data_IF_176789362709
#
_entry.id   IF_176789362709
#
_cell.length_a   1.000
_cell.length_b   1.000
_cell.length_c   1.000
_cell.angle_alpha   90.00
_cell.angle_beta   90.00
_cell.angle_gamma   90.00
#
_symmetry.space_group_name_H-M   'P 1'
#
loop_
_entity.id
_entity.type
_entity.pdbx_description
1 polymer ?
#
# COMPACT_ATOMS: atom_id res chain seq x y z
N UNK A 1 2.21 -14.11 6.41
CA UNK A 1 3.05 -12.76 6.26
C UNK A 1 4.27 -13.06 5.88
N UNK A 2 5.10 -14.19 5.76
CA UNK A 2 6.54 -14.21 5.04
C UNK A 2 6.01 -13.95 3.86
N UNK A 3 5.19 -15.30 3.32
CA UNK A 3 4.83 -15.19 1.47
C UNK A 3 4.40 -13.71 0.68
N UNK A 4 3.95 -12.45 1.51
CA UNK A 4 4.07 -10.79 0.54
C UNK A 4 5.38 -10.65 0.84
N UNK A 5 5.86 -10.58 2.46
CA UNK A 5 7.01 -9.60 2.06
C UNK A 5 7.98 -10.10 1.25
N UNK A 6 8.31 -11.37 1.09
CA UNK A 6 9.46 -11.92 -0.06
C UNK A 6 9.54 -11.18 -1.64
N UNK A 7 8.38 -11.43 -2.31
CA UNK A 7 7.80 -10.99 -3.68
C UNK A 7 8.02 -9.08 -3.78
N UNK A 8 7.22 -8.95 -2.40
CA UNK A 8 7.11 -7.58 -2.22
C UNK A 8 8.54 -6.69 -1.98
N UNK A 9 9.33 -7.36 -1.33
CA UNK A 9 10.65 -6.72 -1.22
C UNK A 9 11.26 -6.79 -2.69
N UNK A 10 11.29 -8.66 -3.02
CA UNK A 10 11.96 -8.91 -4.87
C UNK A 10 11.48 -7.82 -5.57
N UNK A 11 10.27 -7.12 -6.01
CA UNK A 11 9.56 -6.32 -6.77
C UNK A 11 10.26 -4.67 -6.18
N UNK A 12 10.34 -4.85 -5.14
CA UNK A 12 10.65 -2.83 -4.65
C UNK A 12 12.20 -3.33 -4.92
N UNK A 13 13.05 -4.31 -4.52
CA UNK A 13 14.71 -4.02 -5.01
C UNK A 13 14.59 -4.03 -6.84
N UNK A 14 13.56 -4.75 -7.84
CA UNK A 14 13.74 -4.71 -8.96
C UNK A 14 13.25 -3.59 -9.61
N UNK A 15 11.99 -2.61 -9.28
CA UNK A 15 11.40 -1.64 -9.89
C UNK A 15 11.98 -0.25 -9.10
N UNK A 16 12.33 -0.35 -7.76
CA UNK A 16 12.63 1.09 -6.91
C UNK A 16 13.71 1.86 -8.17
N UNK A 17 14.50 1.36 -8.05
CA UNK A 17 15.70 1.83 -9.13
C UNK A 17 15.59 2.59 -10.63
N UNK A 18 14.79 1.84 -11.20
CA UNK A 18 14.26 1.72 -12.67
C UNK A 18 13.21 2.91 -12.28
N UNK A 19 11.75 2.93 -11.31
CA UNK A 19 11.27 3.99 -11.25
C UNK A 19 11.93 5.54 -11.09
N UNK A 20 12.74 5.26 -9.89
CA UNK A 20 13.30 6.49 -9.43
C UNK A 20 14.39 7.02 -10.35
N UNK A 21 15.23 6.25 -11.43
CA UNK A 21 15.84 6.51 -12.54
C UNK A 21 14.76 7.69 -13.55
N UNK A 22 14.11 6.64 -14.03
CA UNK A 22 12.75 7.33 -14.72
C UNK A 22 11.96 8.88 -14.12
N UNK A 23 11.84 9.29 -12.45
CA UNK A 23 11.34 9.99 -12.10
C UNK A 23 12.48 11.10 -11.84
N UNK A 24 13.86 11.67 -11.94
CA UNK A 24 14.80 12.11 -11.74
C UNK A 24 14.27 13.41 -11.31
N UNK A 25 14.72 13.91 -10.22
CA UNK A 25 14.66 15.86 -9.87
C UNK A 25 15.97 16.18 -9.84
N UNK A 26 16.33 16.73 -10.38
CA UNK A 26 17.47 17.73 -10.67
C UNK A 26 17.31 18.71 -9.61
N UNK A 27 18.32 19.43 -9.02
CA UNK A 27 18.90 19.90 -7.66
C UNK A 27 18.21 21.38 -7.75
N UNK A 28 17.61 21.70 -9.02
CA UNK A 28 18.03 23.18 -9.08
C UNK A 28 16.20 23.23 -9.22
N UNK A 29 15.07 21.90 -9.60
CA UNK A 29 13.89 21.90 -10.12
C UNK A 29 13.23 22.70 -8.49
N UNK A 30 12.10 23.49 -8.36
CA UNK A 30 11.00 23.92 -7.58
C UNK A 30 10.29 22.63 -6.78
N UNK A 31 10.16 23.15 -5.55
CA UNK A 31 10.28 22.11 -4.28
C UNK A 31 8.88 21.22 -4.75
N UNK A 32 8.03 21.88 -5.34
CA UNK A 32 6.37 21.38 -5.79
C UNK A 32 6.65 20.24 -6.68
N UNK A 33 7.58 20.37 -7.78
CA UNK A 33 8.08 19.55 -8.81
C UNK A 33 8.75 18.51 -8.19
N UNK A 34 9.47 18.73 -7.45
CA UNK A 34 10.13 17.45 -6.53
C UNK A 34 9.37 16.89 -5.76
N UNK A 35 8.35 17.39 -5.13
CA UNK A 35 7.15 16.29 -4.33
C UNK A 35 6.33 15.56 -5.50
N UNK A 36 5.80 16.40 -6.14
CA UNK A 36 4.68 15.82 -7.54
C UNK A 36 5.57 14.35 -7.85
N UNK A 37 6.89 14.49 -8.44
CA UNK A 37 7.92 13.47 -9.24
C UNK A 37 8.06 12.26 -7.93
N UNK A 38 8.29 12.76 -6.66
CA UNK A 38 8.54 11.81 -5.60
C UNK A 38 7.21 10.87 -5.44
N UNK A 39 5.61 11.87 -5.28
CA UNK A 39 5.04 11.02 -5.36
C UNK A 39 4.41 9.98 -6.12
N UNK A 40 4.97 11.06 -7.18
CA UNK A 40 4.58 10.17 -8.99
C UNK A 40 5.76 8.40 -8.80
N UNK A 41 6.64 8.46 -8.57
CA UNK A 41 7.42 7.20 -8.55
C UNK A 41 7.08 6.30 -7.75
N UNK A 42 6.62 7.28 -6.25
CA UNK A 42 5.61 6.11 -5.00
C UNK A 42 4.58 5.48 -5.53
N UNK A 43 3.66 6.36 -5.89
CA UNK A 43 2.29 5.72 -7.01
C UNK A 43 2.72 4.89 -7.95
N UNK A 44 3.88 4.88 -9.10
CA UNK A 44 3.83 3.59 -9.91
C UNK A 44 4.86 2.27 -9.30
N UNK A 45 5.85 2.95 -8.50
CA UNK A 45 6.42 2.08 -8.12
C UNK A 45 5.64 1.07 -6.95
N UNK A 46 4.72 1.44 -6.34
CA UNK A 46 3.49 1.12 -5.26
C UNK A 46 2.33 -0.03 -6.44
N UNK A 47 1.82 0.77 -7.63
CA UNK A 47 1.43 0.26 -8.33
C UNK A 47 1.96 -0.88 -9.16
N UNK A 48 3.04 -0.87 -9.52
CA UNK A 48 4.16 -2.18 -9.88
C UNK A 48 4.01 -3.20 -9.54
N UNK A 49 4.39 -2.99 -8.06
CA UNK A 49 4.88 -4.07 -7.16
C UNK A 49 2.81 -4.62 -6.62
N UNK A 50 1.88 -4.09 -6.82
CA UNK A 50 0.68 -4.13 -6.74
C UNK A 50 0.13 -5.31 -7.39
N UNK A 51 0.29 -4.78 -8.89
CA UNK A 51 -0.06 -5.92 -10.04
C UNK A 51 -0.02 -7.22 -9.76
N UNK A 52 1.23 -7.74 -9.11
CA UNK A 52 1.86 -8.88 -8.79
C UNK A 52 1.48 -9.39 -7.15
N UNK A 53 1.46 -8.44 -6.62
CA UNK A 53 0.78 -8.68 -5.07
C UNK A 53 -0.43 -8.38 -4.61
N UNK A 54 -1.26 -8.12 -5.02
CA UNK A 54 -2.69 -7.88 -5.02
C UNK A 54 -3.56 -9.04 -5.08
N UNK A 55 -3.30 -10.41 -6.26
CA UNK A 55 -3.91 -11.22 -5.93
C UNK A 55 -3.64 -12.28 -4.74
N UNK A 56 -2.68 -11.93 -4.01
CA UNK A 56 -2.17 -12.32 -3.18
C UNK A 56 -2.84 -11.84 -1.95
N UNK A 57 -2.78 -10.29 -1.48
CA UNK A 57 -3.49 -10.24 -0.40
C UNK A 57 -4.74 -10.22 -0.81
N UNK A 58 -6.15 -10.26 -1.91
CA UNK A 58 -6.86 -10.83 -1.85
C UNK A 58 -7.44 -11.68 -1.82
N UNK A 59 -6.94 -13.25 -2.19
CA UNK A 59 -6.65 -14.27 -1.64
C UNK A 59 -6.73 -14.47 -0.25
N UNK A 60 -5.41 -14.09 0.89
CA UNK A 60 -5.48 -13.99 2.14
C UNK A 60 -6.48 -12.60 3.07
N UNK A 61 -6.98 -11.72 2.54
CA UNK A 61 -8.25 -11.09 3.01
C UNK A 61 -9.51 -12.16 2.99
N UNK A 62 -10.21 -12.27 1.66
CA UNK A 62 -11.02 -13.39 1.43
C UNK A 62 -10.72 -14.87 2.75
N UNK A 63 -9.56 -15.24 3.05
CA UNK A 63 -9.81 -16.41 3.58
C UNK A 63 -9.53 -15.90 5.00
N UNK A 64 -8.79 -14.77 5.23
CA UNK A 64 -9.33 -14.05 6.65
C UNK A 64 -10.42 -13.73 7.13
N UNK A 65 -11.43 -13.04 6.17
CA UNK A 65 -12.38 -13.34 6.29
C UNK A 65 -13.28 -14.93 6.26
N UNK A 66 -13.44 -15.90 5.70
CA UNK A 66 -13.95 -16.75 5.77
C UNK A 66 -13.53 -17.82 7.08
N UNK A 67 -12.16 -17.57 7.88
CA UNK A 67 -11.85 -18.28 8.71
C UNK A 67 -12.47 -17.48 9.75
N UNK A 68 -12.83 -16.34 10.01
CA UNK A 68 -13.65 -15.49 10.87
C UNK A 68 -15.56 -15.97 10.89
N UNK A 69 -15.47 -16.40 9.83
CA UNK A 69 -17.03 -16.54 10.08
C UNK A 69 -17.39 -18.09 10.29
N UNK A 70 -16.29 -19.01 9.78
CA UNK A 70 -15.86 -20.75 9.92
C UNK A 70 -16.15 -20.30 11.79
N UNK A 71 -15.11 -19.60 12.70
CA UNK A 71 -15.05 -19.69 14.13
C UNK A 71 -16.73 -19.20 14.65
N UNK A 72 -17.51 -18.65 13.87
CA UNK A 72 -18.59 -18.12 14.45
C UNK A 72 -19.93 -19.20 13.86
N UNK A 73 -19.52 -20.24 13.84
CA UNK A 73 -20.32 -21.41 13.62
C UNK A 73 -20.79 -21.18 11.81
N UNK A 74 -20.49 -21.00 10.79
CA UNK A 74 -20.28 -20.50 9.51
C UNK A 74 -19.53 -21.36 9.12
N UNK A 75 -20.30 -21.98 7.69
CA UNK A 75 -19.73 -23.03 7.10
C UNK A 75 -18.46 -21.93 6.05
N UNK A 76 -16.97 -22.72 6.25
CA UNK A 76 -16.23 -22.18 5.12
C UNK A 76 -16.55 -22.43 3.93
N UNK A 77 -16.54 -21.30 3.21
CA UNK A 77 -16.77 -20.94 1.80
C UNK A 77 -15.14 -21.76 0.77
N UNK A 78 -13.96 -21.35 1.53
CA UNK A 78 -12.80 -21.55 1.35
C UNK A 78 -11.75 -22.75 1.77
N UNK A 79 -11.14 -23.87 0.93
CA UNK A 79 -10.53 -24.93 1.51
C UNK A 79 -9.02 -24.66 1.36
N UNK A 80 -8.40 -23.17 0.89
CA UNK A 80 -7.07 -22.95 0.81
C UNK A 80 -6.81 -21.77 -0.03
N UNK A 81 -5.52 -21.48 -0.53
CA UNK A 81 -5.48 -20.15 -1.60
C UNK A 81 -5.76 -20.47 -2.76
N UNK A 82 -5.75 -21.90 -3.23
CA UNK A 82 -5.74 -22.39 -4.47
C UNK A 82 -7.41 -22.01 -4.44
N UNK A 83 -7.97 -22.74 -3.90
CA UNK A 83 -9.42 -22.91 -3.36
C UNK A 83 -9.99 -21.37 -4.21
N UNK A 84 -9.52 -20.57 -3.41
CA UNK A 84 -10.04 -19.12 -3.62
C UNK A 84 -9.58 -18.46 -4.92
N UNK A 85 -8.62 -18.94 -5.36
CA UNK A 85 -7.89 -18.38 -7.00
C UNK A 85 -8.93 -19.55 -7.87
N UNK A 86 -9.69 -20.82 -7.67
CA UNK A 86 -9.96 -21.27 -8.69
C UNK A 86 -11.97 -20.71 -8.74
N UNK A 87 -12.30 -20.68 -7.49
CA UNK A 87 -13.86 -20.07 -7.38
C UNK A 87 -13.60 -18.88 -8.08
N UNK A 88 -13.04 -17.40 -7.38
CA UNK A 88 -12.55 -16.54 -8.03
C UNK A 88 -12.90 -16.68 -9.77
N UNK A 89 -12.12 -17.05 -9.67
CA UNK A 89 -11.37 -17.08 -11.48
C UNK A 89 -12.76 -17.76 -11.99
N UNK A 90 -13.76 -18.90 -12.11
CA UNK A 90 -14.65 -19.21 -12.29
C UNK A 90 -15.90 -18.26 -11.69
N UNK A 91 -16.21 -17.35 -11.02
CA UNK A 91 -17.24 -16.38 -10.75
C UNK A 91 -17.09 -15.58 -11.75
N UNK A 92 -16.00 -14.73 -11.48
CA UNK A 92 -15.85 -13.53 -11.55
C UNK A 92 -14.51 -12.92 -12.24
N UNK A 93 -13.95 -14.38 -12.94
CA UNK A 93 -12.51 -13.98 -14.15
C UNK A 93 -11.57 -13.36 -13.27
N UNK A 94 -11.04 -12.88 -14.14
CA UNK A 94 -9.16 -12.30 -13.92
C UNK A 94 -10.00 -10.63 -13.05
N UNK A 95 -10.53 -10.15 -13.54
CA UNK A 95 -11.23 -8.56 -13.22
C UNK A 95 -11.76 -8.78 -11.32
N UNK A 96 -12.24 -10.14 -11.37
CA UNK A 96 -12.56 -10.32 -9.39
C UNK A 96 -11.52 -10.34 -8.57
N UNK A 97 -10.17 -11.03 -8.78
CA UNK A 97 -9.33 -10.57 -8.23
C UNK A 97 -8.47 -9.38 -8.10
N UNK A 98 -8.73 -8.23 -9.53
CA UNK A 98 -7.87 -6.99 -9.36
C UNK A 98 -9.17 -6.04 -8.48
N UNK A 99 -10.51 -6.58 -7.92
CA UNK A 99 -11.08 -5.62 -7.72
C UNK A 99 -10.83 -4.72 -6.68
N UNK A 100 -10.86 -3.62 -6.95
CA UNK A 100 -10.45 -2.74 -5.74
C UNK A 100 -8.75 -1.60 -6.06
N UNK A 101 -7.86 -2.53 -7.25
CA UNK A 101 -6.10 -2.53 -7.62
C UNK A 101 -6.38 -0.74 -7.59
N UNK A 102 -7.39 -0.13 -8.72
CA UNK A 102 -7.68 1.65 -8.49
C UNK A 102 -7.45 2.06 -7.22
N UNK A 103 -8.24 1.81 -6.33
CA UNK A 103 -8.78 2.50 -5.18
C UNK A 103 -7.14 2.53 -4.31
N UNK A 104 -6.89 1.25 -4.28
CA UNK A 104 -5.56 0.99 -3.86
C UNK A 104 -4.32 1.62 -4.26
N UNK A 105 -4.05 2.37 -5.45
CA UNK A 105 -3.37 3.12 -6.32
C UNK A 105 -3.31 4.58 -6.12
N UNK A 106 -4.84 4.71 -5.45
CA UNK A 106 -5.30 6.08 -4.99
C UNK A 106 -4.43 6.38 -3.18
N UNK A 107 -4.97 5.19 -2.58
CA UNK A 107 -4.74 5.27 -1.98
C UNK A 107 -3.00 5.51 -1.10
N UNK A 108 -2.43 4.96 -1.83
CA UNK A 108 -0.87 4.97 -2.14
C UNK A 108 -0.39 6.36 -2.41
N UNK A 109 -0.95 6.59 -3.11
CA UNK A 109 -0.74 8.26 -3.42
C UNK A 109 -0.85 9.22 -2.11
N UNK A 110 -2.36 9.65 -1.68
CA UNK A 110 -2.76 10.27 -0.42
C UNK A 110 -1.97 9.66 0.65
N UNK A 111 -1.47 8.41 0.90
CA UNK A 111 -0.81 8.40 2.27
C UNK A 111 0.72 8.85 1.78
N UNK A 112 1.15 8.29 0.64
CA UNK A 112 2.98 9.28 0.59
C UNK A 112 2.67 10.56 0.45
N UNK A 113 1.72 11.24 -0.51
CA UNK A 113 1.68 12.90 -0.46
C UNK A 113 1.36 13.33 1.10
N UNK A 114 0.50 12.66 2.04
CA UNK A 114 0.46 13.05 3.50
C UNK A 114 1.70 12.86 4.30
N UNK A 115 2.02 11.29 4.14
CA UNK A 115 3.27 11.62 4.90
C UNK A 115 4.71 12.36 4.23
N UNK A 116 4.80 12.58 3.34
CA UNK A 116 5.97 13.58 2.55
C UNK A 116 5.24 14.95 3.75
N UNK A 117 4.20 15.58 3.11
CA UNK A 117 3.57 16.99 3.50
C UNK A 117 3.93 17.04 5.43
N UNK A 118 3.26 15.90 5.82
CA UNK A 118 3.58 15.97 7.49
C UNK A 118 5.20 16.47 7.94
N UNK A 119 5.89 14.90 7.32
CA UNK A 119 7.37 15.04 7.48
C UNK A 119 8.09 16.45 7.18
N UNK A 120 7.98 17.01 5.67
CA UNK A 120 8.39 18.42 5.46
C UNK A 120 7.88 19.50 6.59
N UNK A 121 6.53 19.27 6.86
CA UNK A 121 6.02 20.64 7.85
C UNK A 121 6.57 20.67 9.20
N UNK A 122 6.82 19.15 10.00
CA UNK A 122 6.87 18.80 11.17
C UNK A 122 8.38 18.82 11.19
N UNK A 123 9.08 18.41 10.50
CA UNK A 123 10.97 17.90 10.80
C UNK A 123 11.60 19.45 11.01
N UNK A 124 10.81 20.65 10.03
CA UNK A 124 11.98 21.86 10.99
C UNK A 124 11.77 22.31 11.70
N UNK A 125 10.08 22.08 12.55
CA UNK A 125 9.71 22.54 13.66
C UNK A 125 10.59 21.93 14.88
N UNK A 126 10.39 20.83 14.20
CA UNK A 126 10.50 19.84 15.76
C UNK A 126 11.97 19.08 16.02
N UNK A 127 12.41 19.04 15.05
CA UNK A 127 14.27 18.64 15.19
C UNK A 127 15.16 19.63 14.20
N UNK A 128 15.73 20.40 15.55
CA UNK A 128 17.12 20.99 14.56
C UNK A 128 18.18 20.64 14.41
N UNK A 129 19.30 20.86 13.85
CA UNK A 129 20.48 20.31 13.47
C UNK A 129 20.95 19.37 14.39
N UNK A 130 20.95 19.03 15.39
CA UNK A 130 21.39 18.02 16.58
C UNK A 130 19.86 17.08 16.92
N UNK A 131 19.06 17.30 15.85
CA UNK A 131 17.60 16.32 16.91
C UNK A 131 18.62 14.35 16.79
N UNK A 132 18.05 14.18 18.18
CA UNK A 132 19.01 12.46 18.40
C UNK A 132 17.82 11.81 18.19
N UNK A 133 18.33 10.86 17.86
CA UNK A 133 17.50 9.39 16.88
C UNK A 133 15.97 9.33 17.66
N UNK A 134 15.71 9.36 18.74
CA UNK A 134 15.07 8.99 19.57
C UNK A 134 13.77 10.17 19.39
N UNK A 135 14.17 11.43 18.61
CA UNK A 135 13.40 12.28 18.58
C UNK A 135 12.92 12.31 16.94
N UNK A 136 13.69 12.06 16.41
CA UNK A 136 13.96 11.75 14.76
C UNK A 136 12.55 10.44 14.93
N UNK A 137 12.60 9.38 15.57
CA UNK A 137 11.63 8.07 15.82
C UNK A 137 10.48 8.84 16.10
N UNK A 138 9.81 9.21 17.08
CA UNK A 138 9.15 9.70 17.43
C UNK A 138 7.66 10.95 16.57
N UNK A 139 8.90 11.72 15.99
CA UNK A 139 8.48 12.26 14.62
C UNK A 139 7.84 11.43 13.79
N UNK A 140 8.38 10.43 13.03
CA UNK A 140 8.51 9.27 11.74
C UNK A 140 7.31 8.93 12.51
N UNK A 141 7.21 8.27 13.83
CA UNK A 141 5.58 7.47 14.63
C UNK A 141 4.96 8.38 13.87
N UNK A 142 4.76 9.93 14.47
CA UNK A 142 3.56 10.59 14.53
C UNK A 142 3.02 11.06 13.37
N UNK A 143 3.79 10.74 11.92
CA UNK A 143 3.36 11.24 10.64
C UNK A 143 2.88 9.96 10.43
N UNK A 144 3.63 8.83 10.73
CA UNK A 144 2.63 7.66 9.99
C UNK A 144 1.93 7.05 11.14
N UNK A 145 1.68 7.80 12.09
CA UNK A 145 -0.35 7.49 12.34
C UNK A 145 -1.05 8.17 11.40
N UNK A 146 -0.77 9.50 11.53
CA UNK A 146 -1.48 10.79 11.00
C UNK A 146 -1.78 10.56 9.63
N UNK A 147 -0.86 10.39 8.51
CA UNK A 147 -0.81 10.25 7.52
C UNK A 147 -1.50 8.42 7.36
N UNK A 148 -1.56 7.38 7.88
CA UNK A 148 -2.09 6.30 7.85
C UNK A 148 -4.10 6.24 8.33
N UNK A 149 -4.54 8.04 9.46
CA UNK A 149 -5.20 8.10 9.42
C UNK A 149 -6.36 9.10 8.45
N UNK A 150 -5.57 9.41 8.08
CA UNK A 150 -6.16 10.55 6.52
C UNK A 150 -6.09 8.92 5.46
N UNK A 151 -5.64 8.46 5.03
CA UNK A 151 -5.50 7.30 4.17
C UNK A 151 -6.83 5.85 4.75
N UNK A 152 -6.99 5.99 6.14
CA UNK A 152 -7.75 5.26 6.51
C UNK A 152 -8.99 4.65 6.27
N UNK A 153 -10.11 5.85 5.68
CA UNK A 153 -11.27 5.87 4.66
C UNK A 153 -10.95 5.07 3.46
N UNK A 154 -10.00 5.42 2.48
CA UNK A 154 -9.67 4.78 1.10
C UNK A 154 -9.19 3.27 1.43
N UNK A 155 -8.76 3.15 2.56
CA UNK A 155 -8.28 1.33 2.91
C UNK A 155 -9.52 0.54 3.50
N UNK A 156 -10.66 1.55 3.95
CA UNK A 156 -11.88 0.33 4.58
C UNK A 156 -12.27 0.39 2.84
N UNK A 157 -12.74 1.33 1.85
CA UNK A 157 -13.47 1.29 0.50
C UNK A 157 -12.77 0.22 0.08
N UNK A 158 -11.47 -0.09 -0.34
CA UNK A 158 -10.35 -1.19 -0.63
C UNK A 158 -11.08 -2.26 -0.16
N UNK A 159 -10.61 -2.32 0.95
CA UNK A 159 -11.68 -3.62 1.63
C UNK A 159 -12.86 -4.33 1.27
N UNK A 160 -14.01 -2.91 1.65
CA UNK A 160 -15.08 -3.47 1.29
C UNK A 160 -15.58 -3.87 -0.66
N UNK A 161 -14.33 -3.36 -1.54
CA UNK A 161 -14.34 -3.81 -2.33
C UNK A 161 -13.67 -4.98 -2.91
N UNK A 162 -12.67 -5.59 -2.22
CA UNK A 162 -12.32 -6.97 -2.30
C UNK A 162 -13.22 -7.96 -1.87
N UNK A 163 -14.37 -7.82 -0.90
CA UNK A 163 -15.43 -8.22 -0.40
C UNK A 163 -16.31 -8.48 -0.68
N UNK A 164 -16.89 -7.24 -1.77
CA UNK A 164 -18.13 -7.62 -2.90
C UNK A 164 -17.33 -8.63 -4.02
N UNK A 165 -17.61 -10.13 -4.26
CA UNK A 165 -18.24 -10.54 -5.13
C UNK A 165 -19.79 -11.17 -5.64
#
# INVERSE_FOLDING_TARGET
NCIRYFPTQALNFAFKDKVKAMFKSSKDESYARKFGKNVASGGVAGALSLCFVYSLDYCRTRLANDAKAGKKGGERQFNGMIDVYRKTLKSDGFVGLYRGFVISCVGIVVYRGCYFGFYDTLKPILLGENAGVVLSFILGYFVTISSGLVSYPIDTIRRRMMMTS
#
